data_IF_475770787272
#
_entry.id   IF_475770787272
#
_cell.length_a   1.000
_cell.length_b   1.000
_cell.length_c   1.000
_cell.angle_alpha   90.00
_cell.angle_beta   90.00
_cell.angle_gamma   90.00
#
_symmetry.space_group_name_H-M   'P 1'
#
loop_
_entity.id
_entity.type
_entity.pdbx_description
1 polymer ?
#
# COMPACT_ATOMS: atom_id res chain seq x y z
N UNK A 1 26.62 54.26 -41.12
CA UNK A 1 26.67 55.10 -42.52
C UNK A 1 25.55 53.98 -43.12
N UNK A 2 24.46 53.82 -43.25
CA UNK A 2 22.96 54.72 -42.74
C UNK A 2 21.99 53.57 -43.11
N UNK A 3 21.41 53.40 -42.14
CA UNK A 3 20.22 54.43 -41.15
C UNK A 3 19.05 54.82 -41.87
N UNK A 4 17.79 54.51 -40.91
CA UNK A 4 16.59 55.16 -41.60
C UNK A 4 15.52 54.37 -42.54
N UNK A 5 14.20 54.14 -42.25
CA UNK A 5 13.14 54.21 -40.33
C UNK A 5 11.99 53.84 -41.69
N UNK A 6 11.36 53.64 -40.87
CA UNK A 6 9.52 53.97 -40.97
C UNK A 6 8.59 52.71 -41.86
N UNK A 7 7.44 52.33 -41.96
CA UNK A 7 6.84 52.76 -41.15
C UNK A 7 5.20 51.52 -40.80
N UNK A 8 4.78 51.46 -39.72
CA UNK A 8 3.34 51.05 -39.61
C UNK A 8 2.06 51.74 -40.44
N UNK A 9 0.79 51.01 -40.41
CA UNK A 9 -0.42 51.54 -40.08
C UNK A 9 -0.87 50.73 -39.44
N UNK A 10 -2.65 51.72 -38.91
CA UNK A 10 -3.54 51.06 -37.81
C UNK A 10 -4.94 51.46 -38.76
N UNK A 11 -5.84 50.62 -38.25
CA UNK A 11 -6.18 49.45 -37.13
C UNK A 11 -7.35 47.97 -37.31
N UNK A 12 -8.12 47.92 -36.44
CA UNK A 12 -8.57 48.31 -35.33
C UNK A 12 -9.76 47.31 -34.98
N UNK A 13 -10.09 46.97 -33.41
CA UNK A 13 -11.06 46.87 -32.49
C UNK A 13 -12.34 46.19 -33.27
N UNK A 14 -12.43 44.74 -32.00
CA UNK A 14 -13.88 44.77 -31.93
C UNK A 14 -13.26 43.52 -30.17
N UNK A 15 -13.90 44.15 -29.36
CA UNK A 15 -14.15 43.90 -28.07
C UNK A 15 -15.37 43.57 -27.81
N UNK A 16 -15.79 42.27 -27.06
CA UNK A 16 -16.79 42.35 -26.03
C UNK A 16 -16.45 41.20 -24.85
N UNK A 17 -17.31 42.24 -24.17
CA UNK A 17 -17.14 41.92 -22.70
C UNK A 17 -18.66 40.51 -22.47
N UNK A 18 -17.88 39.61 -21.01
CA UNK A 18 -18.63 39.27 -20.13
C UNK A 18 -18.07 38.96 -18.72
N UNK A 19 -17.96 39.83 -17.72
CA UNK A 19 -17.79 39.69 -16.66
C UNK A 19 -19.08 40.37 -15.88
N UNK A 20 -19.02 40.03 -14.34
CA UNK A 20 -20.33 40.11 -13.46
C UNK A 20 -21.54 38.93 -13.86
N UNK A 21 -21.68 38.65 -13.18
CA UNK A 21 -22.06 39.16 -11.32
C UNK A 21 -22.02 38.00 -10.12
N UNK A 22 -20.93 38.17 -9.15
CA UNK A 22 -21.20 37.38 -8.09
C UNK A 22 -22.06 38.08 -7.52
N UNK A 23 -22.74 37.09 -6.59
CA UNK A 23 -24.37 37.31 -5.82
C UNK A 23 -23.80 36.02 -4.47
N UNK A 24 -23.30 36.67 -3.19
CA UNK A 24 -23.37 36.09 -1.94
C UNK A 24 -25.40 36.23 -2.01
N UNK A 25 -26.28 35.38 -0.76
CA UNK A 25 -27.47 35.61 -0.15
C UNK A 25 -27.29 33.81 0.94
N UNK A 26 -26.88 34.53 2.40
CA UNK A 26 -27.69 35.30 3.10
C UNK A 26 -29.26 34.96 3.27
N UNK A 27 -29.39 33.64 3.70
CA UNK A 27 -30.58 33.78 4.83
C UNK A 27 -30.39 32.87 6.03
N UNK A 28 -29.82 33.41 7.51
CA UNK A 28 -30.29 33.97 7.92
C UNK A 28 -30.94 32.61 8.94
N UNK A 29 -31.18 32.82 10.49
CA UNK A 29 -31.56 32.04 11.73
C UNK A 29 -33.30 32.62 11.71
N UNK A 30 -33.65 31.61 12.63
CA UNK A 30 -33.84 31.99 13.40
C UNK A 30 -33.82 30.59 14.72
N UNK A 31 -33.38 31.17 15.80
CA UNK A 31 -33.47 30.06 16.77
C UNK A 31 -34.26 30.86 18.07
N UNK A 32 -35.51 30.54 18.22
CA UNK A 32 -35.69 30.85 19.46
C UNK A 32 -36.63 30.07 20.63
N UNK A 33 -36.63 29.59 21.64
CA UNK A 33 -36.97 29.42 22.86
C UNK A 33 -38.40 29.09 23.13
N UNK A 34 -37.74 27.47 24.09
CA UNK A 34 -39.15 26.98 24.65
C UNK A 34 -39.69 28.11 25.95
N UNK A 35 -41.19 28.19 26.22
CA UNK A 35 -41.46 27.87 27.91
C UNK A 35 -42.21 26.87 27.63
N UNK A 36 -41.92 26.40 28.63
CA UNK A 36 -42.57 25.70 30.24
C UNK A 36 -44.22 25.38 30.26
N UNK A 37 -44.73 24.46 30.59
CA UNK A 37 -45.26 23.70 32.31
C UNK A 37 -46.65 23.30 31.91
N UNK A 38 -46.98 22.97 32.85
CA UNK A 38 -48.52 22.98 33.59
C UNK A 38 -49.95 22.15 32.82
N UNK A 39 -50.40 20.96 33.33
CA UNK A 39 -51.18 20.48 33.90
C UNK A 39 -50.77 19.08 34.86
N UNK A 40 -51.58 19.16 35.87
CA UNK A 40 -51.56 17.90 37.19
C UNK A 40 -52.94 17.83 37.36
N UNK A 41 -53.30 16.54 37.55
CA UNK A 41 -54.34 15.52 38.60
C UNK A 41 -53.75 14.30 38.49
N UNK A 42 -54.26 13.50 39.72
CA UNK A 42 -54.86 14.46 41.30
C UNK A 42 -55.80 13.13 41.70
N UNK A 43 -55.07 12.42 43.26
CA UNK A 43 -55.88 11.64 43.81
C UNK A 43 -55.08 10.52 43.45
N UNK A 44 -55.16 9.59 44.52
CA UNK A 44 -54.83 9.60 46.05
C UNK A 44 -56.08 8.17 46.46
N UNK A 45 -55.43 7.08 47.27
CA UNK A 45 -55.33 6.12 48.66
C UNK A 45 -54.20 5.42 48.96
N UNK A 46 -54.14 4.82 49.82
CA UNK A 46 -54.00 4.23 51.11
C UNK A 46 -54.55 3.25 51.76
N UNK A 47 -54.00 2.16 52.73
CA UNK A 47 -52.96 2.42 53.33
C UNK A 47 -52.53 0.85 53.51
N UNK A 48 -51.74 0.33 54.44
CA UNK A 48 -50.88 -0.49 54.94
C UNK A 48 -50.99 -2.08 55.47
N UNK A 49 -50.05 -3.03 55.31
CA UNK A 49 -49.81 -3.53 56.73
C UNK A 49 -48.70 -4.20 56.81
N UNK A 50 -48.35 -4.59 58.02
CA UNK A 50 -47.54 -5.62 59.23
C UNK A 50 -45.96 -6.13 57.84
N UNK A 51 -44.87 -6.16 58.70
CA UNK A 51 -43.75 -6.95 58.78
C UNK A 51 -44.07 -8.36 59.33
N UNK A 52 -43.07 -9.07 59.52
CA UNK A 52 -41.73 -9.28 60.54
C UNK A 52 -40.57 -9.78 59.86
N UNK A 53 -39.40 -9.93 60.46
CA UNK A 53 -37.74 -10.05 60.01
C UNK A 53 -37.45 -11.44 60.10
N UNK A 54 -37.08 -12.56 59.03
CA UNK A 54 -36.14 -13.73 59.92
C UNK A 54 -35.05 -13.46 58.78
N UNK A 55 -33.57 -14.35 59.18
CA UNK A 55 -32.65 -14.15 58.48
C UNK A 55 -32.08 -14.91 57.45
N UNK A 56 -31.04 -14.40 56.75
CA UNK A 56 -29.61 -15.26 55.97
C UNK A 56 -29.51 -15.13 54.45
N UNK A 57 -28.79 -14.16 54.25
CA UNK A 57 -27.33 -15.01 53.41
C UNK A 57 -27.45 -14.86 52.00
N UNK A 58 -26.40 -13.77 51.41
CA UNK A 58 -25.77 -14.03 49.95
C UNK A 58 -27.10 -13.84 48.73
N UNK A 59 -26.72 -12.80 48.36
CA UNK A 59 -27.12 -12.94 46.89
C UNK A 59 -26.46 -10.96 46.06
N UNK A 60 -25.48 -11.33 45.19
CA UNK A 60 -25.03 -10.46 44.93
C UNK A 60 -25.45 -9.78 44.03
N UNK A 61 -25.85 -8.25 44.20
CA UNK A 61 -25.79 -7.30 42.99
C UNK A 61 -24.93 -6.72 42.34
N UNK A 62 -24.85 -6.80 41.53
CA UNK A 62 -24.20 -5.66 40.20
C UNK A 62 -24.35 -6.05 39.02
N UNK A 63 -25.11 -5.17 37.89
CA UNK A 63 -25.50 -4.95 36.88
C UNK A 63 -24.58 -4.04 36.62
N UNK A 64 -23.44 -5.33 35.78
CA UNK A 64 -22.41 -4.15 34.79
C UNK A 64 -23.44 -3.73 33.63
N UNK A 65 -22.39 -2.59 33.03
CA UNK A 65 -23.10 -1.79 32.19
C UNK A 65 -22.97 -1.47 30.78
N UNK A 66 -23.46 -1.63 29.69
CA UNK A 66 -23.48 -2.07 28.44
C UNK A 66 -22.45 -1.78 27.22
N UNK A 67 -21.04 -2.00 28.36
CA UNK A 67 -19.68 -1.86 27.78
C UNK A 67 -19.04 -2.98 27.20
N UNK A 68 -19.75 -3.51 26.92
CA UNK A 68 -19.26 -5.11 25.95
C UNK A 68 -19.99 -5.10 24.38
N UNK A 69 -20.67 -4.19 23.65
CA UNK A 69 -21.34 -4.19 22.44
C UNK A 69 -20.24 -3.34 21.52
N UNK A 70 -19.39 -2.57 21.95
CA UNK A 70 -18.74 -1.99 20.88
C UNK A 70 -17.28 -2.74 20.53
N UNK A 71 -17.49 -4.43 20.92
CA UNK A 71 -16.23 -5.43 21.11
C UNK A 71 -16.17 -6.60 20.29
N UNK A 72 -17.53 -6.98 19.35
CA UNK A 72 -17.35 -7.92 18.90
C UNK A 72 -17.98 -7.69 17.29
N UNK A 73 -18.36 -6.03 16.90
CA UNK A 73 -18.06 -5.70 15.72
C UNK A 73 -16.82 -5.43 14.90
N UNK A 74 -15.51 -6.00 15.52
CA UNK A 74 -14.84 -5.93 14.80
C UNK A 74 -14.70 -6.97 13.28
N UNK A 75 -16.16 -7.07 13.03
CA UNK A 75 -16.19 -6.98 12.09
C UNK A 75 -15.37 -6.08 10.66
N UNK A 76 -14.31 -6.34 10.64
CA UNK A 76 -12.74 -6.03 9.95
C UNK A 76 -13.71 -5.69 8.61
N UNK A 77 -13.24 -4.12 8.28
CA UNK A 77 -14.16 -3.96 7.09
C UNK A 77 -12.90 -4.21 5.54
N UNK A 78 -13.23 -5.62 5.07
CA UNK A 78 -12.09 -6.34 4.08
C UNK A 78 -11.68 -5.31 2.88
N UNK A 79 -13.12 -4.70 2.84
CA UNK A 79 -13.23 -3.92 1.38
C UNK A 79 -13.79 -2.19 2.31
N UNK A 80 -13.79 -1.67 0.56
CA UNK A 80 -13.90 -0.10 0.64
C UNK A 80 -15.41 -0.24 0.67
N UNK A 81 -15.84 1.15 0.84
CA UNK A 81 -16.98 1.48 0.98
C UNK A 81 -18.29 0.90 -0.35
N UNK A 82 -17.28 0.82 -1.64
CA UNK A 82 -18.12 0.42 -2.96
C UNK A 82 -17.93 -1.13 -2.37
N UNK A 83 -17.10 -1.72 -1.91
CA UNK A 83 -16.89 -3.21 -2.02
C UNK A 83 -15.97 -3.59 -3.20
N UNK A 84 -15.47 -2.71 -3.85
CA UNK A 84 -14.84 -3.23 -5.15
C UNK A 84 -13.30 -3.41 -5.05
N UNK A 85 -12.59 -2.83 -4.08
CA UNK A 85 -11.22 -3.28 -3.25
C UNK A 85 -11.07 -2.80 -2.14
N UNK A 86 -9.81 -4.21 -1.82
CA UNK A 86 -9.15 -4.30 -0.40
C UNK A 86 -9.02 -3.24 0.07
N UNK A 87 -9.24 -3.21 1.47
CA UNK A 87 -9.00 -2.00 2.41
C UNK A 87 -8.41 -2.71 3.72
N UNK A 88 -7.75 -1.73 4.17
CA UNK A 88 -7.43 -1.92 5.52
C UNK A 88 -7.13 -0.55 6.46
N UNK A 89 -7.56 -0.21 7.75
CA UNK A 89 -7.23 0.75 8.27
C UNK A 89 -5.81 1.38 8.32
N UNK A 90 -6.03 2.99 8.38
CA UNK A 90 -4.46 3.93 7.71
C UNK A 90 -3.17 3.15 8.67
N UNK A 91 -2.24 3.01 7.97
CA UNK A 91 -0.92 2.48 7.88
C UNK A 91 -0.02 3.73 8.40
N UNK A 92 0.52 4.45 9.57
CA UNK A 92 1.49 5.45 9.38
C UNK A 92 2.98 4.10 8.73
N UNK A 93 3.55 5.33 7.81
CA UNK A 93 4.49 4.91 6.94
C UNK A 93 5.72 4.22 7.38
N UNK A 94 6.36 4.31 8.93
CA UNK A 94 7.18 3.72 9.47
C UNK A 94 6.82 2.47 9.53
N UNK A 95 5.26 1.83 9.91
CA UNK A 95 5.11 0.38 9.96
C UNK A 95 5.50 -0.31 8.48
N UNK A 96 5.69 0.61 7.82
CA UNK A 96 5.84 -0.02 6.25
C UNK A 96 6.90 -0.04 5.49
N UNK A 97 7.47 0.77 6.08
CA UNK A 97 9.09 0.51 6.05
C UNK A 97 9.97 -0.16 6.21
N UNK A 98 10.88 -1.15 5.63
CA UNK A 98 11.56 -2.14 5.83
C UNK A 98 13.39 -2.15 5.24
N UNK A 99 14.02 -1.86 6.67
CA UNK A 99 15.11 -2.06 6.57
C UNK A 99 15.85 -2.95 5.70
N UNK A 100 17.24 -3.10 4.51
CA UNK A 100 17.50 -4.03 3.73
C UNK A 100 18.05 -5.25 4.80
N UNK A 101 17.83 -5.33 6.03
CA UNK A 101 17.95 -6.29 6.62
C UNK A 101 16.48 -7.18 7.11
N UNK A 102 16.00 -6.16 7.32
CA UNK A 102 14.50 -6.90 7.82
C UNK A 102 13.92 -7.40 6.03
N UNK A 103 14.18 -6.42 4.74
CA UNK A 103 13.75 -7.55 3.93
C UNK A 103 14.21 -8.05 3.43
N UNK A 104 15.36 -8.67 3.66
CA UNK A 104 15.96 -9.95 3.34
C UNK A 104 15.73 -11.31 4.09
N UNK A 105 15.12 -10.49 5.62
CA UNK A 105 14.97 -11.77 6.67
C UNK A 105 13.64 -12.43 6.17
N UNK A 106 12.87 -11.31 5.25
CA UNK A 106 11.44 -11.64 5.02
C UNK A 106 11.60 -12.50 3.50
N UNK A 107 10.78 -13.62 3.87
CA UNK A 107 10.88 -14.57 2.80
C UNK A 107 9.96 -14.35 1.65
N UNK A 108 10.28 -13.32 0.85
CA UNK A 108 9.37 -12.37 -0.30
C UNK A 108 9.91 -13.67 -1.54
N UNK A 109 8.40 -14.13 -2.20
CA UNK A 109 7.95 -14.69 -3.16
C UNK A 109 6.65 -14.46 -4.21
N UNK A 110 6.53 -14.45 -5.38
CA UNK A 110 5.10 -14.34 -5.48
C UNK A 110 4.67 -13.39 -5.61
N UNK A 111 5.82 -11.77 -5.96
CA UNK A 111 5.48 -10.35 -5.12
C UNK A 111 5.57 -9.41 -6.25
N UNK A 112 5.34 -7.80 -6.41
CA UNK A 112 5.47 -7.46 -7.31
C UNK A 112 6.74 -6.17 -6.95
N UNK A 113 7.76 -6.04 -7.20
CA UNK A 113 8.94 -4.81 -7.10
C UNK A 113 8.12 -3.59 -7.54
N UNK A 114 8.11 -2.12 -6.94
CA UNK A 114 8.01 -1.42 -7.86
C UNK A 114 9.10 -0.60 -7.41
N UNK A 115 10.04 -0.21 -8.91
CA UNK A 115 11.31 0.08 -8.53
C UNK A 115 10.71 1.76 -9.28
N UNK A 116 11.04 3.42 -8.14
CA UNK A 116 10.93 4.55 -8.82
C UNK A 116 11.41 5.46 -8.64
N UNK A 117 12.01 6.24 -9.55
CA UNK A 117 13.21 7.47 -9.81
C UNK A 117 12.08 8.56 -9.64
N UNK A 118 12.29 8.96 -8.51
CA UNK A 118 11.91 10.39 -7.43
C UNK A 118 12.41 10.98 -6.69
N UNK A 119 12.38 12.42 -6.52
CA UNK A 119 13.33 13.07 -5.50
C UNK A 119 12.12 13.74 -4.97
N UNK A 120 12.27 15.05 -3.93
CA UNK A 120 11.11 15.49 -3.21
C UNK A 120 10.61 16.85 -3.80
N UNK A 121 11.50 16.94 -5.31
CA UNK A 121 10.69 18.06 -6.49
C UNK A 121 9.90 17.55 -7.56
N UNK A 122 10.26 15.92 -7.99
CA UNK A 122 9.93 15.58 -8.96
C UNK A 122 7.78 15.55 -9.02
N UNK A 123 7.48 15.42 -10.14
CA UNK A 123 6.06 15.16 -10.29
C UNK A 123 5.18 13.77 -9.79
N UNK A 124 3.91 14.18 -9.23
CA UNK A 124 3.29 12.73 -8.62
C UNK A 124 3.00 11.77 -9.66
N UNK A 125 3.50 10.46 -9.79
CA UNK A 125 3.29 9.51 -10.77
C UNK A 125 1.63 8.97 -10.33
N UNK A 126 0.95 9.15 -8.66
CA UNK A 126 -0.03 8.81 -8.44
C UNK A 126 -0.24 7.08 -8.50
N UNK A 127 0.75 6.84 -7.50
CA UNK A 127 0.77 5.07 -7.57
C UNK A 127 -0.26 4.26 -7.01
N UNK A 128 -1.61 4.79 -6.47
CA UNK A 128 -2.77 4.15 -6.03
C UNK A 128 -3.40 4.07 -7.29
N UNK A 129 -3.28 4.54 -8.67
CA UNK A 129 -3.61 3.92 -10.05
C UNK A 129 -3.11 2.44 -10.10
N UNK A 130 -1.52 1.80 -9.80
CA UNK A 130 -0.95 0.81 -9.70
C UNK A 130 -1.81 -0.07 -8.77
N UNK A 131 -1.75 0.26 -7.31
CA UNK A 131 -1.76 -0.16 -6.33
C UNK A 131 -3.64 -0.68 -6.38
N UNK A 132 -4.52 0.29 -7.04
CA UNK A 132 -5.95 -0.17 -6.82
C UNK A 132 -6.12 -1.44 -7.54
N UNK A 133 -5.85 -1.47 -8.92
CA UNK A 133 -6.51 -3.17 -9.77
C UNK A 133 -5.79 -4.02 -8.83
N UNK A 134 -4.51 -3.97 -8.58
CA UNK A 134 -3.65 -5.07 -7.60
C UNK A 134 -4.62 -5.65 -6.40
N UNK A 135 -5.62 -5.00 -6.06
CA UNK A 135 -6.58 -5.15 -4.54
C UNK A 135 -7.68 -5.32 -4.97
N UNK A 136 -8.27 -5.27 -5.97
CA UNK A 136 -9.76 -5.40 -6.58
C UNK A 136 -10.28 -6.89 -5.66
N UNK A 137 -11.46 -6.60 -5.14
CA UNK A 137 -12.24 -7.76 -4.50
C UNK A 137 -12.71 -9.01 -5.32
N UNK A 138 -12.33 -9.19 -6.53
CA UNK A 138 -12.10 -10.68 -7.31
C UNK A 138 -11.02 -11.58 -6.91
N UNK A 139 -10.08 -11.18 -6.44
CA UNK A 139 -8.90 -11.94 -5.79
C UNK A 139 -9.13 -12.16 -3.74
N UNK A 140 -8.99 -13.61 -3.45
CA UNK A 140 -8.95 -13.90 -2.14
C UNK A 140 -7.51 -12.46 -1.13
N UNK A 141 -7.88 -12.37 0.17
CA UNK A 141 -6.69 -11.83 0.90
C UNK A 141 -5.49 -12.43 0.46
N UNK A 142 -5.72 -14.07 0.70
CA UNK A 142 -4.66 -14.95 -0.12
C UNK A 142 -3.85 -14.81 -0.64
N UNK A 143 -4.13 -14.84 -1.99
CA UNK A 143 -3.99 -13.96 -3.30
C UNK A 143 -3.29 -13.00 -3.71
N UNK A 144 -3.61 -12.08 -2.55
CA UNK A 144 -3.40 -10.73 -3.05
C UNK A 144 -1.28 -11.41 -3.06
N UNK A 145 -1.24 -10.34 -4.46
CA UNK A 145 0.53 -10.10 -4.20
C UNK A 145 1.69 -9.23 -3.31
N UNK A 146 1.90 -9.12 -2.58
CA UNK A 146 2.75 -8.56 -1.93
C UNK A 146 3.10 -7.46 -2.98
N UNK A 147 3.14 -5.80 -2.20
CA UNK A 147 3.93 -4.58 -3.51
C UNK A 147 5.01 -3.87 -2.73
N UNK A 148 6.53 -4.10 -3.03
CA UNK A 148 7.46 -3.85 -2.40
C UNK A 148 7.67 -2.52 -3.05
N UNK A 149 7.44 -1.52 -2.98
CA UNK A 149 8.06 -0.19 -3.31
C UNK A 149 9.82 -0.16 -3.47
N UNK A 150 10.42 0.65 -4.21
CA UNK A 150 11.83 0.89 -3.90
C UNK A 150 12.35 1.90 -4.34
N UNK A 151 12.73 2.76 -3.82
CA UNK A 151 13.15 4.38 -4.04
C UNK A 151 13.53 5.40 -3.22
N UNK A 152 13.72 6.30 -3.20
CA UNK A 152 13.76 7.52 -2.45
C UNK A 152 12.11 7.47 -1.68
N UNK A 153 12.55 7.89 0.26
CA UNK A 153 11.53 7.77 1.12
C UNK A 153 11.03 9.11 0.98
N UNK A 154 11.56 10.26 0.45
CA UNK A 154 10.48 11.58 0.41
C UNK A 154 9.91 11.80 -0.78
N UNK A 155 9.62 10.76 -1.64
CA UNK A 155 9.30 10.61 -2.40
C UNK A 155 7.94 9.87 -2.13
N UNK A 156 8.45 8.81 -1.77
CA UNK A 156 7.45 8.14 -1.32
C UNK A 156 6.31 8.67 0.02
N UNK A 157 6.69 9.40 0.72
CA UNK A 157 6.09 10.05 1.40
C UNK A 157 5.18 10.82 1.67
N UNK A 158 5.30 11.21 -0.15
CA UNK A 158 4.32 12.36 -0.62
C UNK A 158 2.91 11.37 -1.79
N UNK A 159 3.46 10.11 -1.95
CA UNK A 159 2.10 9.20 -2.49
C UNK A 159 1.61 8.83 -1.74
N UNK A 160 2.12 8.24 0.01
CA UNK A 160 1.58 7.29 0.67
C UNK A 160 0.21 7.69 1.27
N UNK A 161 -0.07 8.94 1.33
CA UNK A 161 -1.37 9.26 1.60
C UNK A 161 -2.51 8.50 1.17
N UNK A 162 -2.47 8.39 -0.18
CA UNK A 162 -3.05 7.94 -1.62
C UNK A 162 -2.71 6.15 -1.39
N UNK A 163 -2.06 6.10 -0.44
CA UNK A 163 -1.51 4.22 -0.06
C UNK A 163 -1.98 3.48 0.56
N UNK A 164 -2.16 4.28 1.92
CA UNK A 164 -2.20 3.52 3.56
C UNK A 164 -3.61 3.05 4.13
N UNK A 165 -3.96 3.65 2.90
CA UNK A 165 -5.14 2.14 3.03
C UNK A 165 -5.39 0.38 2.54
N UNK A 166 -4.10 0.35 1.82
CA UNK A 166 -3.94 -0.88 1.13
C UNK A 166 -3.51 -2.12 1.88
N UNK A 167 -3.67 -3.25 2.12
CA UNK A 167 -3.02 -4.18 2.41
C UNK A 167 -1.63 -5.00 1.45
N UNK A 168 -0.70 -5.49 2.63
CA UNK A 168 0.45 -5.90 2.00
C UNK A 168 1.10 -4.45 1.00
N UNK A 169 1.52 -3.89 1.39
CA UNK A 169 2.32 -2.68 0.66
C UNK A 169 3.36 -2.62 1.59
N UNK A 170 4.79 -2.34 1.50
CA UNK A 170 5.44 -2.12 1.78
C UNK A 170 6.65 -1.30 1.27
N UNK A 171 8.05 -0.29 1.89
CA UNK A 171 8.44 0.29 1.09
C UNK A 171 9.81 -0.09 1.67
N UNK A 172 10.81 -0.03 0.67
CA UNK A 172 12.71 -0.30 0.93
C UNK A 172 13.04 1.20 0.82
N UNK A 173 13.68 2.13 1.94
CA UNK A 173 14.32 3.15 1.28
C UNK A 173 15.47 2.90 0.68
N UNK A 174 15.60 3.49 -0.69
CA UNK A 174 17.21 3.20 -1.26
C UNK A 174 17.01 3.36 -3.14
N UNK A 175 17.77 2.89 -3.70
CA UNK A 175 17.51 3.25 -5.67
C UNK A 175 16.87 1.99 -6.16
N UNK A 176 16.56 2.09 -7.12
CA UNK A 176 16.68 0.46 -7.80
C UNK A 176 17.88 0.25 -8.69
N UNK A 177 18.89 1.51 -8.72
CA UNK A 177 20.73 0.81 -9.11
C UNK A 177 20.77 0.49 -8.23
N UNK A 178 20.93 0.40 -6.83
CA UNK A 178 21.50 -0.71 -5.91
C UNK A 178 20.95 -2.13 -5.87
N UNK A 179 21.76 -2.88 -6.75
CA UNK A 179 22.18 -4.37 -6.35
C UNK A 179 21.66 -5.04 -5.15
N UNK A 180 22.39 -4.38 -3.93
CA UNK A 180 22.05 -4.52 -2.45
C UNK A 180 20.86 -4.25 -2.25
N UNK A 181 19.77 -3.71 -2.58
CA UNK A 181 18.39 -3.32 -2.41
C UNK A 181 17.63 -4.15 -2.97
N UNK A 182 18.21 -4.56 -4.56
CA UNK A 182 17.29 -5.67 -5.20
C UNK A 182 17.21 -7.13 -4.86
N UNK A 183 18.79 -7.41 -4.23
CA UNK A 183 18.93 -8.78 -3.77
C UNK A 183 18.32 -8.78 -2.06
N UNK A 184 18.06 -7.33 -1.36
CA UNK A 184 17.18 -7.69 -0.09
C UNK A 184 15.41 -7.82 -0.42
N UNK A 185 15.21 -7.55 -1.52
CA UNK A 185 13.26 -8.01 -2.10
C UNK A 185 13.65 -9.18 -2.19
N UNK A 186 14.65 -10.37 -2.80
CA UNK A 186 14.80 -11.19 -3.58
C UNK A 186 13.89 -10.88 -5.10
N UNK A 187 14.18 -10.03 -5.71
CA UNK A 187 13.66 -9.88 -7.13
C UNK A 187 14.03 -10.88 -8.25
N UNK A 188 14.64 -11.78 -7.83
CA UNK A 188 14.84 -13.08 -8.61
C UNK A 188 13.42 -13.75 -8.32
N UNK A 189 12.85 -13.87 -7.36
CA UNK A 189 11.66 -14.44 -7.29
C UNK A 189 10.54 -13.66 -7.36
N UNK A 190 10.22 -12.58 -7.55
CA UNK A 190 9.04 -11.38 -7.84
C UNK A 190 8.52 -12.13 -9.30
N UNK A 191 6.82 -11.60 -9.32
CA UNK A 191 6.32 -12.31 -10.70
C UNK A 191 6.03 -11.03 -11.56
N UNK A 192 6.39 -10.01 -10.99
CA UNK A 192 6.61 -8.67 -11.78
C UNK A 192 7.78 -7.83 -11.20
N UNK A 193 9.09 -6.88 -11.94
CA UNK A 193 8.87 -5.50 -11.42
C UNK A 193 8.54 -4.75 -12.08
N UNK A 194 8.24 -3.09 -11.65
CA UNK A 194 7.80 -2.56 -12.68
C UNK A 194 9.00 -1.46 -12.36
N UNK A 195 9.17 -0.65 -13.54
CA UNK A 195 10.30 0.35 -13.26
C UNK A 195 9.37 1.75 -13.82
N UNK A 196 9.53 2.50 -12.79
CA UNK A 196 8.52 3.99 -13.42
C UNK A 196 9.47 5.19 -13.08
N UNK A 197 9.13 6.69 -13.90
CA UNK A 197 10.26 7.42 -13.52
C UNK A 197 9.31 8.66 -13.57
N UNK A 198 9.31 9.77 -12.11
CA UNK A 198 8.65 10.54 -11.87
C UNK A 198 9.46 11.69 -12.11
N UNK A 199 10.30 11.74 -13.02
CA UNK A 199 12.05 12.76 -13.48
C UNK A 199 11.89 13.25 -14.51
N UNK A 200 10.30 12.73 -15.37
CA UNK A 200 10.05 13.19 -16.80
C UNK A 200 10.83 14.56 -17.78
N UNK A 201 9.96 15.63 -16.26
CA UNK A 201 9.74 17.14 -17.03
C UNK A 201 11.20 17.66 -16.66
N UNK A 202 12.23 17.20 -16.02
CA UNK A 202 13.25 18.02 -15.41
C UNK A 202 14.40 17.72 -16.93
N UNK A 203 14.51 17.22 -17.77
CA UNK A 203 15.72 17.32 -18.97
C UNK A 203 15.34 17.68 -20.02
N UNK A 204 16.23 18.82 -20.43
CA UNK A 204 15.94 19.30 -21.66
C UNK A 204 16.02 18.27 -22.99
N UNK A 205 16.76 17.22 -23.13
CA UNK A 205 16.74 16.36 -23.90
C UNK A 205 16.00 15.02 -23.84
N UNK A 206 14.91 14.85 -24.45
CA UNK A 206 14.32 13.66 -24.92
C UNK A 206 14.83 12.65 -25.08
N UNK A 207 15.83 12.38 -25.54
CA UNK A 207 16.65 11.02 -25.73
C UNK A 207 17.09 10.22 -24.23
N UNK A 208 17.17 11.55 -23.42
CA UNK A 208 17.87 11.45 -21.66
C UNK A 208 16.33 11.46 -21.08
N UNK A 209 15.34 11.17 -21.41
CA UNK A 209 14.39 11.37 -20.08
C UNK A 209 14.58 9.84 -19.64
N UNK A 210 14.70 8.92 -20.45
CA UNK A 210 14.55 7.53 -19.73
C UNK A 210 15.75 6.53 -19.22
N UNK A 211 16.93 7.78 -19.20
CA UNK A 211 18.36 6.73 -18.96
C UNK A 211 18.12 5.85 -17.36
N UNK A 212 17.46 6.57 -16.52
CA UNK A 212 17.32 5.70 -15.24
C UNK A 212 16.46 4.83 -15.46
N UNK A 213 15.41 4.30 -16.06
CA UNK A 213 14.51 3.31 -16.22
C UNK A 213 15.52 2.17 -17.15
N UNK A 214 16.06 2.83 -18.18
CA UNK A 214 16.67 1.64 -19.14
C UNK A 214 18.07 1.36 -18.37
N UNK A 215 18.85 2.26 -17.60
CA UNK A 215 20.24 1.40 -16.89
C UNK A 215 19.28 0.64 -15.87
N UNK A 216 18.29 0.84 -14.89
CA UNK A 216 17.49 -0.19 -13.98
C UNK A 216 16.82 -1.26 -14.76
N UNK A 217 16.44 -1.46 -15.80
CA UNK A 217 16.46 -2.49 -16.58
C UNK A 217 17.59 -3.31 -17.09
N UNK A 218 18.72 -3.05 -17.54
CA UNK A 218 19.66 -3.09 -17.92
C UNK A 218 20.67 -3.84 -16.78
N UNK A 219 20.66 -3.10 -15.36
CA UNK A 219 21.56 -3.65 -14.21
C UNK A 219 20.62 -4.87 -13.54
N UNK A 220 19.17 -4.46 -13.39
CA UNK A 220 18.41 -5.95 -13.06
C UNK A 220 19.19 -7.49 -13.89
N UNK A 221 18.88 -7.12 -15.18
CA UNK A 221 19.05 -8.29 -16.11
C UNK A 221 20.40 -8.93 -16.60
N UNK A 222 21.30 -7.79 -15.96
CA UNK A 222 22.58 -7.96 -15.36
C UNK A 222 23.15 -8.43 -13.90
N UNK A 223 22.25 -8.86 -13.19
CA UNK A 223 22.49 -9.40 -12.17
C UNK A 223 22.74 -10.99 -12.21
N UNK A 224 23.30 -11.90 -11.32
CA UNK A 224 23.10 -13.07 -11.43
C UNK A 224 22.98 -13.70 -9.92
N UNK A 225 22.40 -14.87 -9.55
CA UNK A 225 21.90 -15.01 -8.25
C UNK A 225 22.43 -16.62 -8.02
N UNK A 226 23.16 -16.55 -6.36
CA UNK A 226 23.50 -18.19 -6.39
C UNK A 226 22.58 -18.76 -5.68
N UNK A 227 22.12 -20.15 -6.62
CA UNK A 227 21.67 -21.11 -6.25
C UNK A 227 22.02 -21.74 -4.92
N UNK A 228 22.72 -21.23 -3.74
CA UNK A 228 23.35 -22.01 -2.86
C UNK A 228 22.13 -21.91 -1.19
N UNK A 229 20.94 -21.44 -1.71
CA UNK A 229 19.99 -21.89 -0.50
C UNK A 229 19.03 -22.96 -0.87
N UNK A 230 19.37 -23.59 -2.33
CA UNK A 230 19.04 -24.79 -2.69
C UNK A 230 19.74 -25.86 -1.94
N UNK A 231 21.17 -25.53 -1.81
CA UNK A 231 21.75 -26.62 -1.40
C UNK A 231 22.16 -26.68 -0.02
N UNK A 232 21.93 -26.03 0.84
CA UNK A 232 22.51 -25.72 2.56
C UNK A 232 21.69 -27.37 3.39
N UNK A 233 20.53 -27.30 2.62
CA UNK A 233 19.66 -28.43 3.37
C UNK A 233 20.40 -29.80 2.68
N UNK A 234 21.10 -30.09 2.06
CA UNK A 234 21.40 -31.23 0.96
C UNK A 234 22.46 -32.32 1.96
N UNK A 235 23.95 -31.74 2.83
CA UNK A 235 24.79 -31.67 3.34
C UNK A 235 23.99 -32.39 4.32
N UNK A 236 23.21 -32.95 5.03
CA UNK A 236 23.05 -34.08 5.96
C UNK A 236 23.36 -35.48 6.14
N UNK A 237 23.61 -35.67 4.88
CA UNK A 237 24.41 -37.08 4.83
C UNK A 237 25.76 -37.03 5.44
N UNK A 238 25.85 -37.01 6.91
CA UNK A 238 27.53 -37.36 7.69
C UNK A 238 27.47 -37.47 8.49
N UNK A 239 26.98 -38.48 9.46
CA UNK A 239 27.37 -38.88 10.17
C UNK A 239 26.21 -40.41 10.93
N UNK A 240 26.93 -41.47 10.20
CA UNK A 240 26.32 -43.12 10.44
C UNK A 240 27.31 -43.48 11.54
N UNK A 241 26.73 -44.16 12.38
CA UNK A 241 27.63 -44.57 13.59
C UNK A 241 27.79 -45.90 13.14
N UNK A 242 28.87 -46.43 13.08
CA UNK A 242 29.19 -47.85 12.57
C UNK A 242 28.46 -48.62 13.36
N UNK A 243 27.88 -50.01 12.39
CA UNK A 243 27.58 -51.16 12.99
C UNK A 243 25.38 -51.31 13.11
N UNK A 244 25.05 -50.34 11.78
CA UNK A 244 23.36 -50.32 11.71
C UNK A 244 23.28 -51.11 9.98
N UNK A 245 23.33 -52.20 10.03
CA UNK A 245 23.26 -52.67 8.09
C UNK A 245 21.01 -52.41 8.29
N UNK A 246 21.20 -51.75 7.03
CA UNK A 246 19.07 -51.52 6.80
C UNK A 246 19.32 -52.08 5.25
N UNK A 247 18.80 -53.41 5.08
CA UNK A 247 18.39 -54.21 3.43
C UNK A 247 17.18 -53.25 3.71
N UNK A 248 16.66 -52.38 2.46
CA UNK A 248 15.22 -52.89 1.84
C UNK A 248 15.15 -51.58 1.24
N UNK A 249 14.91 -51.80 0.18
CA UNK A 249 14.86 -50.82 -0.80
C UNK A 249 13.45 -50.83 -1.24
N UNK A 250 12.36 -49.45 -1.13
CA UNK A 250 11.22 -49.47 -1.11
C UNK A 250 10.10 -47.84 -0.37
N UNK A 251 9.68 -47.54 -1.53
CA UNK A 251 8.54 -46.19 -0.88
C UNK A 251 9.23 -45.04 -0.32
N UNK A 252 9.33 -44.03 -0.59
CA UNK A 252 9.46 -42.77 0.25
C UNK A 252 8.83 -41.81 -1.46
N UNK A 253 7.84 -41.42 -0.75
CA UNK A 253 6.93 -40.42 -1.78
C UNK A 253 7.78 -39.04 -2.02
N UNK A 254 7.84 -39.33 -3.60
CA UNK A 254 8.72 -38.02 -3.86
C UNK A 254 7.40 -36.93 -3.58
N UNK A 255 7.20 -36.01 -2.89
CA UNK A 255 6.53 -34.82 -2.90
C UNK A 255 7.36 -33.92 -3.57
N UNK A 256 7.09 -33.63 -4.89
CA UNK A 256 7.02 -33.50 -5.99
C UNK A 256 6.56 -32.08 -6.00
N UNK A 257 7.05 -30.50 -4.59
CA UNK A 257 7.34 -29.33 -4.91
C UNK A 257 7.83 -28.77 -6.42
N UNK A 258 7.05 -28.80 -6.96
CA UNK A 258 7.58 -28.24 -8.29
C UNK A 258 8.29 -26.74 -7.64
N UNK A 259 9.28 -27.12 -7.38
CA UNK A 259 10.58 -25.85 -7.02
C UNK A 259 10.37 -24.57 -8.23
N UNK A 260 9.32 -23.33 -8.03
CA UNK A 260 9.68 -21.72 -9.39
C UNK A 260 10.84 -22.16 -9.81
N UNK A 261 11.18 -22.23 -10.88
CA UNK A 261 12.48 -21.95 -11.00
C UNK A 261 13.27 -21.09 -10.63
N UNK A 262 13.99 -21.32 -9.43
CA UNK A 262 15.11 -20.18 -9.12
C UNK A 262 15.42 -19.05 -10.47
N UNK A 263 15.50 -17.95 -10.12
CA UNK A 263 15.99 -17.23 -11.24
C UNK A 263 17.51 -16.64 -11.30
N UNK A 264 18.13 -17.96 -11.76
CA UNK A 264 19.78 -17.44 -11.53
C UNK A 264 20.48 -16.70 -12.45
N UNK A 265 19.77 -16.39 -13.17
CA UNK A 265 19.90 -15.17 -14.19
C UNK A 265 18.88 -14.06 -14.21
N UNK A 266 19.73 -12.49 -13.81
CA UNK A 266 18.25 -11.70 -14.18
C UNK A 266 17.43 -11.05 -15.83
N UNK A 267 17.99 -11.89 -16.50
CA UNK A 267 17.95 -12.07 -18.05
C UNK A 267 16.62 -12.83 -17.61
N UNK A 268 16.02 -13.43 -17.21
CA UNK A 268 14.82 -14.23 -16.96
C UNK A 268 13.52 -13.43 -16.16
N UNK A 269 14.04 -11.97 -15.53
CA UNK A 269 13.18 -11.80 -14.52
C UNK A 269 12.05 -11.26 -15.32
N UNK A 270 10.62 -11.25 -14.88
CA UNK A 270 9.95 -10.40 -16.01
C UNK A 270 9.86 -8.80 -15.59
N UNK A 271 10.00 -7.65 -16.44
CA UNK A 271 10.22 -6.17 -15.83
C UNK A 271 9.29 -5.81 -17.04
N UNK A 272 8.27 -4.76 -16.64
CA UNK A 272 7.85 -3.88 -17.24
C UNK A 272 8.50 -2.31 -16.68
N UNK A 273 8.94 -1.91 -17.71
CA UNK A 273 9.52 -0.43 -17.60
C UNK A 273 9.09 0.41 -18.25
N UNK A 274 8.35 1.67 -17.89
CA UNK A 274 7.85 2.81 -18.74
C UNK A 274 9.11 3.89 -19.16
N UNK A 275 8.28 4.07 -20.34
CA UNK A 275 9.37 5.03 -21.51
C UNK A 275 8.59 6.39 -21.82
N UNK A 276 8.68 7.13 -21.71
CA UNK A 276 8.36 8.50 -22.20
C UNK A 276 8.89 8.85 -23.96
N UNK A 277 9.92 8.27 -24.29
CA UNK A 277 10.64 8.27 -25.71
C UNK A 277 10.52 6.70 -26.25
N UNK A 278 9.18 7.15 -27.45
CA UNK A 278 8.96 5.53 -28.18
C UNK A 278 10.24 5.03 -29.01
N UNK A 279 11.49 6.32 -29.04
CA UNK A 279 13.03 5.39 -29.65
C UNK A 279 14.03 5.06 -29.01
N UNK A 280 13.27 4.94 -27.98
CA UNK A 280 14.11 4.19 -26.81
C UNK A 280 13.37 2.58 -26.05
#
# INVERSE_FOLDING_TARGET
MDTLQRAYPLSSVSVHDCATTLRAFEDEHPSTLSPKKKQRNGGMRNSPNCSPKMMSRHDPLLIPGNEQIENMDMNVKRYDSTGMFHWCPSKDIEKVILTRSEASMTVLSGHVVVCIFGDVTSALVGLRNLVMPLRASNFHYHELKPIVFVGSLDYLRREWETLHNFPKVSILPGTPLSRADLRAVNINLCDMCVILSANQNNIEDASLQDKECILASLNIKSMQFDDSIGVLQANSQGFTPPGMDRSSPDSSPVHGFVRQASVTTGSNIPIITELVNDSN
#
